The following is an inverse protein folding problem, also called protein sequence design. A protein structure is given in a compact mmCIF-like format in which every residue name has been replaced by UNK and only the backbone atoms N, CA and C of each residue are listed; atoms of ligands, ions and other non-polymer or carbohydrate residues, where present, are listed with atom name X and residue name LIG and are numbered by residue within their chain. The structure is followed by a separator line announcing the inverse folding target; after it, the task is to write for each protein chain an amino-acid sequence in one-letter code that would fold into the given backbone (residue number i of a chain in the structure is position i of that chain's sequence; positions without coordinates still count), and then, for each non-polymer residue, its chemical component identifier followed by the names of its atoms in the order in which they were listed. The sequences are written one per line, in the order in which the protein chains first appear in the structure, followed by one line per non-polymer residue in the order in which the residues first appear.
data_IF_647109857216
#
_entry.id   IF_647109857216
#
_cell.length_a   1.000
_cell.length_b   1.000
_cell.length_c   1.000
_cell.angle_alpha   90.00
_cell.angle_beta   90.00
_cell.angle_gamma   90.00
#
_symmetry.space_group_name_H-M   'P 1'
#
loop_
_entity.id
_entity.type
_entity.pdbx_description
1 polymer ?
#
# COMPACT_ATOMS: atom_id res chain seq x y z
N UNK A 1 12.43 -10.06 1.01
CA UNK A 1 12.98 -8.23 1.06
C UNK A 1 13.02 -8.68 2.91
N UNK A 2 12.05 -8.63 3.76
CA UNK A 2 11.80 -8.39 5.15
C UNK A 2 13.01 -9.45 5.56
N UNK A 3 13.55 -9.86 5.46
CA UNK A 3 14.69 -10.70 5.88
C UNK A 3 15.84 -10.04 5.34
N UNK A 4 16.18 -9.10 4.27
CA UNK A 4 17.32 -8.21 4.02
C UNK A 4 16.87 -7.09 5.16
N UNK A 5 18.67 -6.77 4.89
CA UNK A 5 18.82 -5.61 5.93
C UNK A 5 19.12 -4.08 4.95
N UNK A 6 18.18 -3.23 5.17
CA UNK A 6 17.99 -1.98 4.80
C UNK A 6 19.23 -0.94 4.17
N UNK A 7 19.88 -0.96 3.08
CA UNK A 7 20.88 -0.38 2.69
C UNK A 7 22.09 -1.37 2.44
N UNK A 8 22.09 -2.30 2.54
CA UNK A 8 22.55 -4.17 2.21
C UNK A 8 22.77 -4.43 1.10
N UNK A 9 23.95 -4.72 0.27
CA UNK A 9 24.44 -5.14 -0.88
C UNK A 9 23.11 -6.00 -0.95
N UNK A 10 23.05 -6.84 -0.65
CA UNK A 10 21.85 -7.93 -1.38
C UNK A 10 20.71 -7.44 -1.29
N UNK A 11 20.11 -6.21 -0.26
CA UNK A 11 18.62 -5.24 -0.38
C UNK A 11 19.30 -4.93 -1.78
N UNK A 12 19.95 -4.32 -2.19
CA UNK A 12 20.00 -3.08 -3.25
C UNK A 12 20.07 -4.14 -4.24
N UNK A 13 20.31 -5.56 -4.58
CA UNK A 13 20.52 -6.41 -5.60
C UNK A 13 19.50 -6.89 -5.60
N UNK A 14 18.59 -7.10 -4.83
CA UNK A 14 16.83 -7.55 -4.85
C UNK A 14 16.38 -6.30 -5.10
N UNK A 15 16.29 -5.08 -4.78
CA UNK A 15 15.61 -4.36 -5.29
C UNK A 15 16.01 -4.08 -7.02
N UNK A 16 17.24 -3.82 -7.26
CA UNK A 16 17.72 -3.95 -9.02
C UNK A 16 17.21 -4.88 -9.37
N UNK A 17 17.13 -6.14 -9.05
CA UNK A 17 16.16 -7.44 -9.83
C UNK A 17 14.78 -7.09 -10.30
N UNK A 18 14.42 -6.35 -9.00
CA UNK A 18 12.94 -6.21 -8.60
C UNK A 18 12.49 -4.79 -9.74
N UNK A 19 13.35 -4.23 -10.04
CA UNK A 19 12.84 -2.84 -11.15
C UNK A 19 12.42 -2.99 -11.58
N UNK A 20 12.53 -3.46 -12.95
CA UNK A 20 11.97 -3.94 -14.08
C UNK A 20 10.71 -4.60 -14.23
N UNK A 21 9.67 -4.82 -12.94
CA UNK A 21 8.71 -5.28 -12.65
C UNK A 21 8.23 -3.96 -12.23
N UNK A 22 8.51 -3.40 -11.32
CA UNK A 22 8.29 -2.04 -10.55
C UNK A 22 8.14 -0.73 -11.50
N UNK A 23 9.08 -0.77 -12.30
CA UNK A 23 8.78 -0.17 -13.62
C UNK A 23 7.77 -0.32 -14.44
N UNK A 24 7.30 -1.27 -14.71
CA UNK A 24 6.40 -2.10 -15.79
C UNK A 24 5.13 -1.53 -14.50
N UNK A 25 5.24 -2.20 -13.41
CA UNK A 25 3.69 -1.68 -12.37
C UNK A 25 3.51 -0.08 -12.70
N UNK A 26 4.30 0.46 -12.65
CA UNK A 26 4.31 2.01 -11.97
C UNK A 26 3.77 2.38 -13.52
N UNK A 27 4.20 2.35 -14.71
CA UNK A 27 3.86 2.78 -15.88
C UNK A 27 2.39 2.35 -16.46
N UNK A 28 2.00 1.08 -16.04
CA UNK A 28 0.76 0.25 -16.20
C UNK A 28 -0.36 0.67 -15.52
N UNK A 29 -0.22 0.18 -14.39
CA UNK A 29 -1.16 0.11 -12.96
C UNK A 29 -0.70 1.42 -11.95
N UNK A 30 -1.34 2.31 -12.45
CA UNK A 30 -1.33 3.40 -10.96
C UNK A 30 -2.03 2.74 -9.85
N UNK A 31 -1.15 2.57 -8.57
CA UNK A 31 -1.57 1.77 -7.38
C UNK A 31 -3.35 2.48 -6.74
N UNK A 32 -3.82 3.01 -7.24
CA UNK A 32 -5.30 3.97 -7.10
C UNK A 32 -6.37 3.84 -7.87
N UNK A 33 -7.54 3.02 -7.01
CA UNK A 33 -8.38 1.99 -7.51
C UNK A 33 -9.05 3.09 -9.22
N UNK A 34 -9.06 4.28 -8.93
CA UNK A 34 -9.71 5.31 -9.73
C UNK A 34 -8.85 4.94 -11.27
N UNK A 35 -7.42 4.59 -11.40
CA UNK A 35 -6.89 3.91 -12.93
C UNK A 35 -7.43 2.75 -12.95
N UNK A 36 -8.63 1.90 -12.09
CA UNK A 36 -8.80 0.99 -12.87
C UNK A 36 -10.11 0.89 -13.36
N UNK A 37 -10.96 -0.66 -14.04
CA UNK A 37 -12.48 -0.21 -14.59
C UNK A 37 -13.35 -0.47 -13.71
N UNK A 38 -12.87 -1.64 -13.04
CA UNK A 38 -13.60 -2.01 -11.72
C UNK A 38 -12.90 -1.52 -10.28
N UNK A 39 -12.71 -0.44 -10.40
CA UNK A 39 -11.67 0.02 -8.96
C UNK A 39 -11.65 -1.37 -8.26
N UNK A 40 -11.29 -1.76 -7.37
CA UNK A 40 -10.56 -2.51 -6.39
C UNK A 40 -10.35 -3.60 -6.84
N UNK A 41 -11.59 -4.06 -7.68
CA UNK A 41 -12.27 -5.83 -7.97
C UNK A 41 -10.68 -5.88 -9.01
N UNK A 42 -10.12 -4.71 -9.98
CA UNK A 42 -9.35 -5.22 -10.63
C UNK A 42 -7.47 -5.02 -10.23
N UNK A 43 -7.81 -4.80 -8.34
CA UNK A 43 -6.58 -4.24 -8.22
C UNK A 43 -5.95 -5.82 -7.26
N UNK A 44 -4.35 -6.21 -7.32
CA UNK A 44 -4.33 -7.40 -6.70
C UNK A 44 -3.38 -7.18 -5.40
N UNK A 45 -2.86 -8.10 -4.58
CA UNK A 45 -2.70 -7.34 -3.35
C UNK A 45 -1.46 -6.69 -3.60
N UNK A 46 -0.52 -6.92 -4.50
CA UNK A 46 0.71 -5.81 -4.59
C UNK A 46 0.18 -4.48 -4.79
N UNK A 47 -0.98 -4.34 -5.33
CA UNK A 47 -1.61 -2.88 -6.12
C UNK A 47 -1.95 -2.61 -4.34
N UNK A 48 -2.72 -3.00 -3.49
CA UNK A 48 -3.52 -2.73 -1.79
C UNK A 48 -2.29 -2.58 -1.23
N UNK A 49 -0.94 -3.28 -1.10
CA UNK A 49 -0.27 -3.22 -0.15
C UNK A 49 0.70 -1.76 -0.83
N UNK A 50 0.86 -1.37 -1.96
CA UNK A 50 1.29 0.37 -2.21
C UNK A 50 0.25 1.37 -1.82
N UNK A 51 -1.13 0.98 -2.11
CA UNK A 51 -2.26 2.02 -1.75
C UNK A 51 -1.82 2.21 0.03
N UNK A 52 -1.66 1.29 0.70
CA UNK A 52 -2.05 1.11 1.99
C UNK A 52 -0.26 2.04 2.62
N UNK A 53 0.51 2.11 1.93
CA UNK A 53 1.91 2.63 2.00
C UNK A 53 1.56 4.06 1.34
N UNK A 54 0.76 4.51 0.28
CA UNK A 54 0.60 5.34 0.48
C UNK A 54 -0.10 6.55 1.36
N UNK A 55 -1.24 5.84 1.74
CA UNK A 55 -2.27 6.30 2.31
C UNK A 55 -1.25 6.36 4.08
N UNK A 56 -0.35 5.66 4.49
CA UNK A 56 0.80 5.73 5.11
C UNK A 56 1.32 6.98 5.23
N UNK A 57 2.35 7.52 3.88
CA UNK A 57 2.75 8.27 4.27
C UNK A 57 2.11 9.97 3.87
N UNK A 58 0.99 9.79 3.46
CA UNK A 58 0.30 10.70 3.55
C UNK A 58 -0.43 11.10 4.90
N UNK A 59 -0.43 9.90 5.80
CA UNK A 59 -1.23 10.30 7.44
C UNK A 59 0.05 10.96 7.84
N UNK A 60 1.05 10.23 7.71
CA UNK A 60 2.32 11.17 8.29
C UNK A 60 2.76 12.04 7.95
N UNK A 61 2.63 12.97 7.50
CA UNK A 61 2.53 14.41 6.45
C UNK A 61 1.87 14.95 7.23
N UNK A 62 0.53 14.46 8.18
CA UNK A 62 -0.38 15.62 8.40
C UNK A 62 -0.72 15.32 10.16
N UNK A 63 -0.24 16.42 11.01
CA UNK A 63 -0.54 16.55 12.51
C UNK A 63 -1.45 16.02 12.70
N UNK A 64 -2.67 15.46 12.50
CA UNK A 64 -3.81 14.72 12.75
C UNK A 64 -3.84 13.58 11.96
N UNK A 65 -2.93 13.15 11.21
CA UNK A 65 -3.30 12.20 9.98
C UNK A 65 -2.93 10.48 11.15
N UNK A 66 -3.82 9.75 10.61
CA UNK A 66 -4.05 8.55 11.18
C UNK A 66 -4.09 7.46 10.09
N UNK A 67 -3.63 6.55 10.10
CA UNK A 67 -4.13 5.34 9.24
C UNK A 67 -4.90 4.76 8.62
N UNK A 68 -6.09 4.10 10.14
CA UNK A 68 -6.86 3.83 10.79
C UNK A 68 -7.64 4.41 10.03
N UNK A 69 -7.94 6.09 10.20
CA UNK A 69 -9.03 6.91 10.08
C UNK A 69 -9.31 6.73 8.73
N UNK A 70 -7.57 6.90 7.87
CA UNK A 70 -7.39 7.00 6.66
C UNK A 70 -7.42 5.98 5.40
N UNK A 71 -7.78 4.60 6.27
CA UNK A 71 -8.65 3.44 5.85
C UNK A 71 -9.95 3.78 5.61
N UNK A 72 -10.62 4.24 6.91
CA UNK A 72 -11.89 3.82 6.85
C UNK A 72 -12.50 5.05 5.98
N UNK A 73 -11.91 6.08 5.76
CA UNK A 73 -11.73 7.31 4.43
C UNK A 73 -12.40 6.66 3.53
N UNK A 74 -11.47 5.96 3.06
CA UNK A 74 -10.69 5.26 1.73
C UNK A 74 -11.32 4.32 1.23
N UNK A 75 -11.91 3.89 2.50
CA UNK A 75 -12.72 1.99 2.03
C UNK A 75 -14.42 2.83 1.38
N UNK A 76 -14.76 4.35 2.11
CA UNK A 76 -16.23 4.66 1.48
C UNK A 76 -15.94 5.00 0.33
N UNK A 77 -14.76 5.76 -0.03
CA UNK A 77 -14.60 6.43 -0.90
C UNK A 77 -14.63 5.50 -2.46
N UNK A 78 -13.94 4.43 -2.19
CA UNK A 78 -13.92 3.74 -3.16
C UNK A 78 -14.31 2.24 -3.04
N UNK A 79 -15.69 2.07 -2.59
CA UNK A 79 -16.39 1.11 -2.63
C UNK A 79 -15.51 -0.03 -1.94
N UNK A 80 -14.59 -0.15 -0.81
CA UNK A 80 -14.23 -1.43 -0.39
C UNK A 80 -14.96 -2.37 0.19
N UNK A 81 -15.03 -3.49 -0.05
CA UNK A 81 -15.55 -4.57 0.73
C UNK A 81 -15.52 -3.87 2.64
N UNK A 82 -16.41 -4.72 3.55
CA UNK A 82 -16.37 -4.27 4.90
C UNK A 82 -15.24 -5.74 4.83
N UNK A 83 -15.12 -6.89 4.68
CA UNK A 83 -14.24 -8.07 4.65
C UNK A 83 -12.70 -6.90 4.36
N UNK A 84 -12.60 -6.89 3.40
CA UNK A 84 -11.39 -6.49 2.90
C UNK A 84 -11.15 -5.15 3.48
N UNK A 85 -12.30 -4.51 4.18
CA UNK A 85 -11.75 -2.92 5.24
C UNK A 85 -10.72 -3.52 6.07
N UNK A 86 -11.77 -4.73 6.97
CA UNK A 86 -11.73 -5.07 8.20
C UNK A 86 -10.03 -5.47 8.25
N UNK A 87 -9.71 -6.15 7.00
CA UNK A 87 -8.32 -6.89 7.13
C UNK A 87 -7.26 -5.94 6.89
N UNK A 88 -7.87 -4.57 5.91
CA UNK A 88 -6.47 -3.48 5.80
C UNK A 88 -6.84 -2.76 7.49
N UNK A 89 -7.52 -2.80 8.12
CA UNK A 89 -7.34 -2.53 9.81
C UNK A 89 -6.66 -3.27 10.40
N UNK A 90 -6.89 -4.43 10.71
CA UNK A 90 -6.03 -5.46 11.26
C UNK A 90 -4.15 -4.78 11.00
N UNK A 91 -3.95 -4.87 9.42
CA UNK A 91 -2.72 -4.74 9.28
C UNK A 91 -2.49 -3.22 9.70
N UNK A 92 -3.22 -2.43 9.40
CA UNK A 92 -2.65 -1.27 9.80
C UNK A 92 -2.32 -0.82 11.52
N UNK A 93 -3.41 -1.86 12.19
CA UNK A 93 -3.19 -1.85 13.69
C UNK A 93 -1.45 -2.06 14.04
N UNK A 94 -1.02 -3.48 13.47
CA UNK A 94 0.40 -4.09 13.06
C UNK A 94 1.85 -3.25 12.88
N UNK A 95 1.09 -2.05 11.90
CA UNK A 95 2.24 -1.43 11.64
C UNK A 95 1.85 -0.09 12.53
N UNK A 96 1.24 0.23 12.98
CA UNK A 96 1.32 1.30 13.68
C UNK A 96 1.92 1.23 15.70
N UNK A 97 1.59 -0.50 15.68
CA UNK A 97 2.26 -0.94 16.74
C UNK A 97 3.52 -1.03 17.19
N UNK A 98 3.84 -1.10 15.37
CA UNK A 98 5.75 -1.58 15.37
C UNK A 98 6.39 0.09 15.11
N UNK A 99 5.97 1.37 15.46
CA UNK A 99 6.66 2.32 14.97
C UNK A 99 7.40 3.17 16.03
#
# INVERSE_FOLDING_TARGET
LATLEYGSQEYKQALEALKPALEHHYATYRHHPEHFPNGINDMNLIDLVELMADWKASSERHNNGNLLKSIEINAKRFGISNQLTQILLNTAKIIEEHE
#
